data_IF_817283064526
#
_entry.id   IF_817283064526
#
_cell.length_a   1.000
_cell.length_b   1.000
_cell.length_c   1.000
_cell.angle_alpha   90.00
_cell.angle_beta   90.00
_cell.angle_gamma   90.00
#
_symmetry.space_group_name_H-M   'P 1'
#
loop_
_entity.id
_entity.type
_entity.pdbx_description
1 polymer ?
#
# COMPACT_ATOMS: atom_id res chain seq x y z
N UNK A 1 -1.86 21.35 -64.19
CA UNK A 1 -2.08 21.46 -62.72
C UNK A 1 -2.79 20.13 -62.19
N UNK A 2 -1.82 19.57 -60.94
CA UNK A 2 -2.18 19.12 -60.19
C UNK A 2 -2.40 19.28 -58.82
N UNK A 3 -3.59 18.54 -57.97
CA UNK A 3 -4.63 18.95 -57.26
C UNK A 3 -3.47 18.33 -55.72
N UNK A 4 -3.55 19.42 -54.90
CA UNK A 4 -2.09 19.45 -53.73
C UNK A 4 -2.11 18.13 -52.76
N UNK A 5 -1.23 17.92 -52.96
CA UNK A 5 -0.90 16.56 -51.17
C UNK A 5 -1.18 17.61 -49.99
N UNK A 6 -2.01 16.58 -49.61
CA UNK A 6 -2.97 17.29 -47.89
C UNK A 6 -1.88 16.75 -47.17
N UNK A 7 -1.31 17.84 -46.01
CA UNK A 7 -0.22 17.89 -45.11
C UNK A 7 -0.36 16.39 -44.39
N UNK A 8 0.01 15.28 -44.23
CA UNK A 8 -0.57 14.53 -42.90
C UNK A 8 -0.09 15.10 -41.52
N UNK A 9 -1.53 14.96 -40.61
CA UNK A 9 -1.74 15.31 -39.45
C UNK A 9 -0.36 14.22 -39.02
N UNK A 10 0.65 14.68 -38.26
CA UNK A 10 1.10 13.77 -37.46
C UNK A 10 0.44 13.97 -35.97
N UNK A 11 -0.29 12.82 -35.81
CA UNK A 11 -0.73 13.04 -34.35
C UNK A 11 0.36 12.43 -33.43
N UNK A 12 0.82 13.21 -32.66
CA UNK A 12 2.24 12.93 -31.88
C UNK A 12 1.15 12.14 -30.67
N UNK A 13 1.61 10.74 -30.97
CA UNK A 13 1.34 9.74 -29.81
C UNK A 13 1.97 9.44 -29.02
N UNK A 14 2.44 10.53 -27.91
CA UNK A 14 2.70 10.74 -26.73
C UNK A 14 3.14 9.28 -26.26
N UNK A 15 4.14 8.31 -26.36
CA UNK A 15 4.40 6.87 -25.73
C UNK A 15 3.45 6.92 -24.75
N UNK A 16 2.79 5.78 -24.45
CA UNK A 16 2.18 5.70 -23.25
C UNK A 16 3.14 5.29 -22.06
N UNK A 17 2.88 6.06 -21.28
CA UNK A 17 3.92 5.84 -20.09
C UNK A 17 3.89 4.56 -19.26
N UNK A 18 5.12 3.15 -19.67
CA UNK A 18 5.21 2.28 -18.40
C UNK A 18 4.50 2.03 -16.90
N UNK A 19 4.01 1.62 -16.70
CA UNK A 19 3.50 1.46 -15.15
C UNK A 19 4.48 0.55 -14.31
N UNK A 20 5.08 0.80 -13.43
CA UNK A 20 5.52 0.57 -12.23
C UNK A 20 4.99 0.42 -10.83
N UNK A 21 4.49 -0.58 -10.21
CA UNK A 21 4.05 -0.83 -8.87
C UNK A 21 4.93 -0.78 -7.86
N UNK A 22 4.83 -0.11 -6.25
CA UNK A 22 6.01 -0.42 -5.76
C UNK A 22 5.04 -0.68 -3.93
N UNK A 23 5.86 -1.42 -3.04
CA UNK A 23 5.49 -0.78 -2.11
C UNK A 23 6.49 0.27 -1.05
N UNK A 24 5.73 1.08 -0.29
CA UNK A 24 7.29 1.61 0.59
C UNK A 24 6.94 2.17 1.68
N UNK A 25 7.67 2.31 2.73
CA UNK A 25 7.64 2.79 4.28
C UNK A 25 8.69 3.76 4.48
N UNK A 26 7.44 5.11 4.99
CA UNK A 26 8.03 6.28 5.55
C UNK A 26 7.49 6.18 7.19
N UNK A 27 8.34 7.32 7.51
CA UNK A 27 8.13 7.45 9.28
C UNK A 27 8.06 9.14 9.61
N UNK A 28 7.24 9.27 10.18
CA UNK A 28 6.80 10.54 11.05
C UNK A 28 7.86 10.55 11.90
N UNK A 29 8.96 11.11 12.30
CA UNK A 29 10.12 11.25 13.11
C UNK A 29 10.29 12.28 13.68
N UNK A 30 9.65 12.76 15.34
CA UNK A 30 9.46 14.30 15.61
C UNK A 30 10.01 14.01 16.90
N UNK A 31 10.89 15.36 17.24
CA UNK A 31 11.48 15.82 18.11
C UNK A 31 11.08 16.93 18.90
N UNK A 32 10.55 17.21 20.15
CA UNK A 32 9.94 18.56 20.48
C UNK A 32 9.16 18.81 19.22
N UNK A 33 9.18 19.53 18.70
CA UNK A 33 8.51 20.63 17.82
C UNK A 33 9.21 20.69 16.38
N UNK A 34 9.94 19.79 16.51
CA UNK A 34 10.32 19.69 15.05
C UNK A 34 9.83 18.17 14.65
N UNK A 35 9.83 17.93 13.10
CA UNK A 35 10.02 16.66 12.15
C UNK A 35 11.43 16.35 11.27
N UNK A 36 11.81 15.72 11.26
CA UNK A 36 13.08 14.80 10.62
C UNK A 36 12.52 14.48 9.01
N UNK A 37 13.11 15.67 8.15
CA UNK A 37 12.80 15.44 6.64
C UNK A 37 13.79 15.47 6.05
N UNK A 38 13.99 15.05 4.31
CA UNK A 38 14.72 14.64 3.56
C UNK A 38 15.16 14.86 2.20
N UNK A 39 15.60 15.49 1.72
CA UNK A 39 16.09 16.71 0.97
C UNK A 39 15.87 15.50 -1.02
N UNK A 40 15.09 15.61 -1.52
CA UNK A 40 15.49 14.85 -2.72
C UNK A 40 16.77 15.08 -3.60
N UNK A 41 17.54 14.80 -4.11
CA UNK A 41 18.95 15.29 -4.68
C UNK A 41 18.82 15.50 -6.36
N UNK A 42 19.91 15.78 -7.09
CA UNK A 42 20.00 16.29 -8.31
C UNK A 42 19.58 14.60 -9.16
N UNK A 43 19.84 13.63 -8.63
CA UNK A 43 19.84 12.33 -9.59
C UNK A 43 18.59 11.49 -8.91
N UNK A 44 17.39 12.64 -7.96
CA UNK A 44 16.46 11.49 -8.24
C UNK A 44 15.31 12.40 -9.41
N UNK A 45 14.21 11.81 -9.19
CA UNK A 45 13.24 12.39 -10.44
C UNK A 45 12.45 13.70 -10.33
N UNK A 46 12.53 14.43 -8.86
CA UNK A 46 12.58 15.72 -7.73
C UNK A 46 13.15 16.36 -7.37
N UNK A 47 14.23 17.04 -7.99
CA UNK A 47 15.31 17.45 -7.39
C UNK A 47 15.02 18.49 -6.74
N UNK A 48 15.44 18.85 -4.77
CA UNK A 48 15.00 19.90 -4.08
C UNK A 48 13.84 19.49 -3.66
N UNK A 49 12.67 18.52 -3.39
CA UNK A 49 11.45 18.20 -3.17
C UNK A 49 11.97 17.54 -1.42
N UNK A 50 11.45 17.54 -0.77
CA UNK A 50 11.75 17.39 0.68
C UNK A 50 10.72 16.29 0.46
N UNK A 51 10.80 15.32 1.73
CA UNK A 51 9.92 14.14 2.02
C UNK A 51 9.75 13.70 3.36
N UNK A 52 9.36 12.52 4.08
CA UNK A 52 9.06 11.80 5.18
C UNK A 52 10.77 11.17 5.12
N UNK A 53 11.85 10.83 5.89
CA UNK A 53 12.33 9.35 5.72
C UNK A 53 12.08 8.31 5.38
N UNK A 54 12.27 7.28 4.74
CA UNK A 54 11.81 6.27 3.93
C UNK A 54 12.11 5.81 2.58
N UNK A 55 11.65 4.31 2.19
CA UNK A 55 11.88 3.94 0.72
C UNK A 55 11.15 2.75 0.33
N UNK A 56 11.15 2.42 -0.47
CA UNK A 56 11.24 1.17 -0.82
C UNK A 56 11.44 -0.20 -0.06
N UNK A 57 9.94 -0.77 -0.05
CA UNK A 57 10.35 -2.45 1.12
C UNK A 57 10.77 -2.99 -0.23
N UNK A 58 11.84 -3.88 -0.04
CA UNK A 58 12.32 -4.62 -0.53
C UNK A 58 11.81 -5.88 -0.82
N UNK A 59 11.92 -6.74 -1.74
CA UNK A 59 11.19 -7.90 -2.18
C UNK A 59 11.40 -9.29 -1.10
N UNK A 60 10.54 -9.29 0.46
CA UNK A 60 10.54 -9.93 1.00
C UNK A 60 10.91 -9.70 2.52
N UNK A 61 11.24 -8.40 2.40
CA UNK A 61 11.65 -7.20 3.41
C UNK A 61 10.19 -7.01 4.34
N UNK A 62 10.48 -7.17 5.57
CA UNK A 62 9.22 -6.35 6.58
C UNK A 62 9.19 -4.73 6.45
N UNK A 63 8.44 -4.21 6.11
CA UNK A 63 7.77 -2.62 6.00
C UNK A 63 8.60 -2.35 7.49
N UNK A 64 8.76 -2.30 8.52
CA UNK A 64 9.06 -1.83 10.25
C UNK A 64 10.74 -2.11 9.84
N UNK A 65 11.15 -2.95 9.10
CA UNK A 65 12.79 -2.90 8.75
C UNK A 65 13.31 -2.14 7.88
N UNK A 66 12.39 -1.50 6.71
CA UNK A 66 12.51 -0.85 6.04
C UNK A 66 12.90 0.73 6.53
N UNK A 67 11.91 0.83 7.28
CA UNK A 67 12.00 2.27 8.13
C UNK A 67 13.13 2.57 8.54
N UNK A 68 13.48 1.36 9.50
CA UNK A 68 14.45 1.29 10.05
C UNK A 68 15.93 1.40 9.32
N UNK A 69 15.67 0.54 8.40
CA UNK A 69 16.89 0.73 7.62
C UNK A 69 17.04 2.16 6.88
N UNK A 70 15.92 2.62 6.06
CA UNK A 70 16.52 3.69 5.29
C UNK A 70 16.24 5.09 6.42
N UNK A 71 15.83 4.88 7.12
CA UNK A 71 15.68 6.58 8.42
C UNK A 71 17.05 6.31 8.25
N UNK A 72 17.96 5.12 8.87
CA UNK A 72 19.61 5.70 9.01
C UNK A 72 20.34 5.83 7.80
N UNK A 73 20.09 4.59 7.43
CA UNK A 73 20.55 5.37 5.69
C UNK A 73 20.60 6.72 5.13
N UNK A 74 19.47 7.65 5.06
CA UNK A 74 18.95 8.48 4.74
C UNK A 74 19.81 9.78 5.30
N UNK A 75 19.72 9.82 6.56
CA UNK A 75 19.65 10.67 7.84
C UNK A 75 20.77 10.58 8.86
N UNK A 76 21.07 9.19 9.22
CA UNK A 76 22.29 8.90 10.03
C UNK A 76 21.36 8.62 11.64
N UNK A 77 20.60 8.84 11.71
CA UNK A 77 19.76 8.76 12.76
C UNK A 77 18.63 7.48 13.26
N UNK A 78 19.25 6.95 14.48
CA UNK A 78 18.72 5.21 14.31
C UNK A 78 17.51 5.72 15.25
N UNK A 79 16.43 4.57 14.45
CA UNK A 79 15.06 5.02 15.09
C UNK A 79 14.32 3.40 15.45
N UNK A 80 13.29 3.68 16.68
CA UNK A 80 12.51 2.40 16.66
C UNK A 80 11.04 2.81 16.26
N UNK A 81 10.31 1.68 15.46
CA UNK A 81 8.77 1.61 14.89
C UNK A 81 7.88 1.97 16.78
N UNK A 82 7.35 3.03 16.62
CA UNK A 82 6.34 3.09 17.79
C UNK A 82 4.74 2.91 17.20
N UNK A 83 4.42 2.65 16.19
CA UNK A 83 2.89 2.16 15.63
C UNK A 83 2.69 2.55 13.81
N UNK A 84 1.96 2.17 13.50
CA UNK A 84 1.32 2.46 12.47
C UNK A 84 0.19 4.11 12.22
N UNK A 85 0.92 4.85 11.39
CA UNK A 85 -0.29 5.76 11.19
C UNK A 85 -1.07 5.49 10.21
N UNK A 86 -0.85 5.58 8.82
CA UNK A 86 -1.36 5.59 7.84
C UNK A 86 -1.17 4.87 6.87
N UNK A 87 -2.04 4.25 6.55
CA UNK A 87 -1.83 3.54 4.37
C UNK A 87 -2.28 4.07 3.59
N UNK A 88 -1.73 4.37 2.97
CA UNK A 88 -2.34 5.38 1.45
C UNK A 88 -1.56 4.76 0.42
N UNK A 89 -2.55 5.06 -0.66
CA UNK A 89 -1.81 4.86 -2.61
C UNK A 89 -1.43 6.23 -3.06
N UNK A 90 -0.63 6.75 -4.11
CA UNK A 90 -0.53 7.83 -4.79
C UNK A 90 0.52 6.79 -5.96
N UNK A 91 -0.45 8.06 -6.86
CA UNK A 91 0.21 8.14 -8.54
C UNK A 91 1.10 9.00 -8.98
N UNK A 92 2.15 8.63 -9.57
CA UNK A 92 3.21 9.66 -10.14
C UNK A 92 3.54 9.48 -11.36
N UNK A 93 3.55 10.61 -12.22
CA UNK A 93 4.18 10.17 -14.19
C UNK A 93 5.31 10.21 -13.81
N UNK A 94 6.79 9.84 -14.37
CA UNK A 94 7.89 10.43 -14.61
C UNK A 94 8.11 10.61 -16.05
N UNK A 95 7.09 11.24 -17.11
CA UNK A 95 7.63 11.00 -18.34
C UNK A 95 8.99 11.05 -18.78
N UNK A 96 10.16 11.73 -18.03
CA UNK A 96 11.67 11.94 -18.46
C UNK A 96 12.21 10.28 -18.38
N UNK A 97 11.18 9.38 -17.76
CA UNK A 97 11.77 8.00 -17.38
C UNK A 97 10.60 6.94 -18.34
N UNK A 98 9.81 7.90 -18.89
CA UNK A 98 8.86 6.90 -19.61
C UNK A 98 8.28 5.97 -18.61
N UNK A 99 7.95 6.44 -17.59
CA UNK A 99 6.78 5.28 -16.25
C UNK A 99 5.86 5.89 -15.59
N UNK A 100 4.88 5.06 -15.63
CA UNK A 100 4.09 5.73 -14.27
C UNK A 100 4.06 4.95 -12.86
N UNK A 101 4.78 5.97 -11.98
CA UNK A 101 4.83 4.54 -10.34
C UNK A 101 3.07 4.73 -9.72
N UNK A 102 2.76 3.58 -9.12
CA UNK A 102 1.92 3.57 -8.18
C UNK A 102 2.56 3.08 -7.53
N UNK A 103 2.96 4.15 -5.85
CA UNK A 103 2.77 3.44 -5.10
C UNK A 103 1.92 3.50 -3.28
N UNK A 104 1.95 2.43 -3.12
CA UNK A 104 1.01 1.85 -2.11
C UNK A 104 2.31 2.48 -0.28
N UNK A 105 1.76 3.36 0.41
CA UNK A 105 2.78 3.90 1.57
C UNK A 105 2.20 3.53 2.78
N UNK A 106 3.09 3.16 3.43
CA UNK A 106 3.27 2.46 5.19
C UNK A 106 3.59 3.73 5.89
N UNK A 107 2.62 4.62 6.72
CA UNK A 107 3.60 5.96 7.30
C UNK A 107 3.78 5.31 9.06
N UNK A 108 4.25 5.34 8.91
CA UNK A 108 4.80 4.67 10.80
C UNK A 108 5.28 6.29 11.70
N UNK A 109 5.04 5.72 12.96
CA UNK A 109 5.26 7.13 13.86
C UNK A 109 6.62 6.25 14.45
N UNK A 110 7.75 7.02 14.62
CA UNK A 110 8.73 6.37 15.07
C UNK A 110 9.36 6.99 16.48
N UNK A 111 10.18 6.50 17.23
CA UNK A 111 10.85 7.27 18.36
C UNK A 111 12.44 6.95 17.93
N UNK A 112 13.58 8.27 18.35
CA UNK A 112 14.81 8.39 18.30
C UNK A 112 15.40 7.42 19.33
N UNK A 113 16.52 6.67 18.79
CA UNK A 113 17.38 5.83 19.79
C UNK A 113 18.64 6.37 19.57
N UNK A 114 18.97 7.15 18.82
CA UNK A 114 20.37 8.10 19.01
C UNK A 114 20.93 7.91 17.27
N UNK A 115 22.08 8.27 17.14
CA UNK A 115 22.90 8.77 15.90
C UNK A 115 22.72 10.13 16.09
N UNK A 116 23.08 11.07 14.61
CA UNK A 116 23.82 12.32 14.15
C UNK A 116 23.37 11.66 12.65
N UNK A 117 22.67 13.47 12.56
CA UNK A 117 22.47 13.84 11.52
C UNK A 117 23.94 13.91 10.17
N UNK A 118 23.65 13.08 9.14
CA UNK A 118 24.73 13.58 8.22
C UNK A 118 24.46 13.09 6.69
N UNK A 119 25.08 14.37 6.18
CA UNK A 119 24.66 14.82 4.64
C UNK A 119 25.04 13.13 3.65
N UNK A 120 24.32 13.08 2.74
CA UNK A 120 24.59 12.19 1.71
C UNK A 120 24.69 12.31 0.18
N UNK A 121 26.46 12.79 0.40
CA UNK A 121 26.40 12.95 -1.17
C UNK A 121 26.41 12.23 -2.06
N UNK A 122 25.55 12.44 -3.59
CA UNK A 122 25.72 11.41 -4.13
C UNK A 122 24.40 9.94 -4.43
N UNK A 123 23.45 10.27 -3.01
CA UNK A 123 22.89 9.83 -3.33
C UNK A 123 21.31 9.89 -3.81
N UNK A 124 19.84 9.49 -4.09
CA UNK A 124 19.16 9.98 -4.20
C UNK A 124 17.98 10.95 -3.50
N UNK A 125 18.88 10.83 -1.98
CA UNK A 125 18.78 12.33 -1.20
C UNK A 125 20.08 12.42 -0.64
N UNK A 126 20.28 13.97 -0.25
CA UNK A 126 21.29 14.24 0.15
C UNK A 126 21.22 15.33 1.26
N UNK A 127 20.31 15.99 1.28
CA UNK A 127 20.08 16.40 3.05
C UNK A 127 18.76 16.28 3.87
N UNK A 128 19.78 15.87 4.99
CA UNK A 128 18.51 15.42 6.02
C UNK A 128 18.48 16.68 7.16
N UNK A 129 17.10 17.14 7.31
CA UNK A 129 17.46 18.10 8.87
C UNK A 129 16.16 18.15 9.64
N UNK A 130 16.26 18.54 11.00
CA UNK A 130 14.77 18.54 11.80
C UNK A 130 14.30 20.07 11.63
N UNK A 131 13.20 20.28 11.22
CA UNK A 131 12.69 21.46 10.82
C UNK A 131 11.17 21.69 11.71
N UNK A 132 10.73 22.64 11.85
CA UNK A 132 9.03 23.05 12.49
C UNK A 132 8.40 22.56 11.86
N UNK A 133 7.35 22.60 12.26
CA UNK A 133 6.03 22.83 11.41
C UNK A 133 5.93 24.03 10.56
N UNK A 134 6.55 25.36 10.75
CA UNK A 134 5.87 26.09 10.59
C UNK A 134 6.73 26.45 9.09
N UNK A 135 8.31 26.01 9.38
CA UNK A 135 9.06 26.33 8.34
C UNK A 135 9.00 24.47 7.34
N UNK A 136 8.96 23.54 7.85
CA UNK A 136 7.93 22.58 6.31
C UNK A 136 7.03 23.49 5.43
N UNK A 137 6.00 23.95 6.27
CA UNK A 137 5.36 25.18 5.48
C UNK A 137 5.31 25.86 4.24
N UNK A 138 7.05 25.98 4.43
CA UNK A 138 7.76 26.94 2.85
C UNK A 138 8.48 26.00 2.40
N UNK A 139 8.35 24.56 2.63
CA UNK A 139 9.30 23.65 2.00
C UNK A 139 8.54 22.63 0.57
N UNK A 140 9.23 22.74 -0.23
CA UNK A 140 8.61 21.96 -1.38
C UNK A 140 8.25 20.36 -0.86
N UNK A 141 7.49 20.66 -0.57
CA UNK A 141 6.94 19.02 0.10
C UNK A 141 6.20 18.00 -0.98
N UNK A 142 6.41 17.10 -0.56
CA UNK A 142 5.88 15.70 -1.67
C UNK A 142 4.63 15.55 -0.73
N UNK A 143 3.36 15.26 -1.40
CA UNK A 143 1.84 15.54 -1.19
C UNK A 143 1.36 14.59 0.27
N UNK A 144 2.35 13.05 0.25
CA UNK A 144 2.22 12.43 1.22
C UNK A 144 2.75 12.74 2.27
N UNK A 145 3.80 13.78 2.47
CA UNK A 145 4.83 14.07 3.50
C UNK A 145 3.65 15.24 3.95
N UNK A 146 2.86 16.00 3.18
CA UNK A 146 2.39 17.42 3.79
C UNK A 146 0.99 16.27 4.53
N UNK A 147 -0.03 15.73 4.05
CA UNK A 147 -0.45 14.97 4.25
C UNK A 147 -0.61 14.29 5.61
N UNK A 148 0.54 13.55 4.97
CA UNK A 148 0.78 12.97 7.18
C UNK A 148 1.17 13.63 8.04
N UNK A 149 1.70 14.92 7.86
CA UNK A 149 2.51 16.45 8.68
C UNK A 149 0.95 17.30 9.15
N UNK A 150 -0.05 16.92 8.73
CA UNK A 150 -1.55 17.95 8.70
C UNK A 150 -1.72 19.28 7.97
N UNK A 151 -0.50 19.11 6.91
CA UNK A 151 -0.14 20.52 6.36
C UNK A 151 -0.95 20.57 5.34
N UNK A 152 -1.65 21.84 4.94
CA UNK A 152 -2.14 22.61 3.67
C UNK A 152 -1.48 22.62 2.17
N UNK A 153 -1.85 22.57 0.76
CA UNK A 153 -1.02 22.74 0.09
C UNK A 153 0.11 22.43 -0.66
N UNK A 154 0.19 20.99 -0.55
CA UNK A 154 1.64 20.43 -0.59
C UNK A 154 1.78 20.83 -2.31
N UNK A 155 3.26 21.01 -3.03
CA UNK A 155 3.03 20.38 -4.57
C UNK A 155 2.27 19.48 -5.03
N UNK A 156 1.31 19.42 -6.03
CA UNK A 156 0.79 18.55 -6.25
C UNK A 156 1.67 17.79 -7.13
N UNK A 157 1.67 15.90 -6.76
CA UNK A 157 2.88 15.40 -7.71
C UNK A 157 1.48 15.34 -8.47
N UNK A 158 2.23 15.23 -10.09
CA UNK A 158 1.92 15.21 -11.80
C UNK A 158 0.76 13.42 -11.65
N UNK A 159 -0.44 13.95 -11.33
CA UNK A 159 -1.08 12.58 -11.59
C UNK A 159 -0.78 12.02 -13.13
N UNK A 160 -0.81 11.59 -13.70
CA UNK A 160 -1.04 10.91 -15.23
C UNK A 160 -2.56 11.06 -15.52
N UNK A 161 -2.85 11.18 -17.25
CA UNK A 161 -4.29 11.08 -17.57
C UNK A 161 -4.66 10.51 -17.96
N UNK A 162 -5.27 9.00 -16.73
CA UNK A 162 -6.16 8.15 -16.39
C UNK A 162 -5.42 7.10 -15.65
N UNK A 163 -5.93 5.89 -15.98
CA UNK A 163 -5.62 5.08 -15.03
C UNK A 163 -5.52 3.61 -16.02
N UNK A 164 -4.50 2.64 -16.13
CA UNK A 164 -5.07 1.63 -17.07
C UNK A 164 -5.19 0.80 -16.05
N UNK A 165 -6.32 -0.21 -16.59
CA UNK A 165 -6.44 -1.49 -15.83
C UNK A 165 -5.54 -2.13 -15.75
N UNK A 166 -4.69 -3.03 -14.76
CA UNK A 166 -3.75 -3.23 -14.64
C UNK A 166 -3.79 -4.46 -13.62
N UNK A 167 -3.51 -5.61 -14.07
CA UNK A 167 -3.42 -6.54 -12.77
C UNK A 167 -2.71 -5.70 -11.23
N UNK A 168 -3.24 -6.59 -10.16
CA UNK A 168 -3.48 -6.10 -8.63
C UNK A 168 -1.56 -6.49 -7.99
N UNK A 169 -0.96 -6.80 -9.22
CA UNK A 169 0.24 -7.94 -8.70
C UNK A 169 1.04 -8.06 -10.24
N UNK A 170 2.26 -7.26 -9.95
CA UNK A 170 3.60 -7.74 -11.59
C UNK A 170 4.57 -9.09 -10.63
N UNK A 171 4.91 -9.95 -11.71
CA UNK A 171 5.71 -10.61 -11.63
C UNK A 171 6.42 -10.05 -12.28
N UNK A 172 8.02 -10.42 -11.49
CA UNK A 172 9.32 -9.99 -12.61
C UNK A 172 10.42 -11.09 -12.27
N UNK A 173 11.16 -11.38 -13.42
CA UNK A 173 12.37 -12.22 -13.03
C UNK A 173 13.31 -11.71 -12.16
N UNK A 174 13.39 -13.08 -11.24
CA UNK A 174 14.23 -12.80 -9.76
C UNK A 174 15.88 -13.23 -10.55
N UNK A 175 17.17 -13.01 -9.70
CA UNK A 175 18.86 -12.94 -10.06
C UNK A 175 19.06 -14.56 -9.61
N UNK A 176 17.67 -15.52 -9.42
CA UNK A 176 17.18 -17.08 -8.47
C UNK A 176 16.83 -17.79 -10.31
N UNK A 177 16.47 -16.68 -11.05
CA UNK A 177 14.71 -17.24 -12.04
C UNK A 177 13.86 -17.60 -11.43
N UNK A 178 13.40 -17.35 -9.93
CA UNK A 178 11.88 -17.28 -9.69
C UNK A 178 11.43 -16.11 -10.66
N UNK A 179 10.12 -16.05 -10.56
CA UNK A 179 9.82 -15.05 -10.62
C UNK A 179 9.20 -14.20 -9.35
N UNK A 180 9.49 -13.15 -8.90
CA UNK A 180 9.28 -12.34 -7.92
C UNK A 180 7.89 -11.55 -8.28
N UNK A 181 6.43 -11.74 -7.05
CA UNK A 181 5.85 -10.67 -7.16
C UNK A 181 5.54 -10.65 -6.20
N UNK A 182 5.61 -8.84 -5.73
CA UNK A 182 4.91 -8.34 -4.40
C UNK A 182 3.40 -7.45 -4.78
N UNK A 183 2.43 -7.63 -3.89
CA UNK A 183 1.09 -7.91 -3.94
C UNK A 183 0.63 -6.70 -2.28
N UNK A 184 0.18 -5.27 -2.47
CA UNK A 184 -0.93 -4.93 -1.75
C UNK A 184 -2.19 -5.33 -1.86
N UNK A 185 -2.33 -5.60 -0.37
CA UNK A 185 -3.90 -5.91 -0.47
C UNK A 185 -4.61 -5.23 0.93
N UNK A 186 -5.95 -5.27 1.42
CA UNK A 186 -6.70 -4.48 1.96
C UNK A 186 -7.89 -5.30 2.50
N UNK A 187 -7.82 -5.84 4.17
CA UNK A 187 -8.75 -6.63 4.56
C UNK A 187 -9.59 -5.86 5.42
N UNK A 188 -10.98 -6.80 5.91
CA UNK A 188 -11.71 -6.07 6.48
C UNK A 188 -11.71 -7.30 8.17
N UNK A 189 -11.29 -6.15 9.27
CA UNK A 189 -12.35 -7.08 10.55
C UNK A 189 -13.79 -6.57 11.12
N UNK A 190 -14.85 -7.37 10.21
CA UNK A 190 -15.94 -6.40 9.86
C UNK A 190 -17.00 -7.31 10.82
N UNK A 191 -17.38 -6.01 11.26
CA UNK A 191 -18.35 -6.18 12.27
C UNK A 191 -19.91 -5.61 12.02
N UNK A 192 -21.20 -6.01 12.84
CA UNK A 192 -22.64 -5.45 12.88
C UNK A 192 -22.60 -4.77 14.37
N UNK A 193 -23.87 -4.30 13.90
CA UNK A 193 -24.45 -3.87 15.50
C UNK A 193 -24.61 -4.78 16.30
N UNK A 194 -24.67 -6.34 16.21
CA UNK A 194 -24.85 -7.04 16.99
C UNK A 194 -23.24 -8.17 17.20
N UNK A 195 -22.31 -6.86 17.09
CA UNK A 195 -21.17 -7.71 17.28
C UNK A 195 -20.39 -8.87 16.23
N UNK A 196 -21.24 -9.18 15.53
CA UNK A 196 -20.99 -10.37 14.72
C UNK A 196 -19.76 -10.00 13.57
N UNK A 197 -19.40 -11.38 13.46
CA UNK A 197 -17.91 -11.13 12.51
C UNK A 197 -18.14 -11.19 11.09
N UNK A 198 -18.33 -10.95 9.78
CA UNK A 198 -18.40 -10.99 8.55
C UNK A 198 -16.87 -12.17 8.08
N UNK A 199 -17.45 -13.15 7.20
CA UNK A 199 -16.06 -13.51 6.97
C UNK A 199 -16.39 -14.23 5.60
N UNK A 200 -15.77 -14.70 4.89
CA UNK A 200 -15.38 -15.04 3.30
C UNK A 200 -15.13 -16.63 3.33
N UNK A 201 -15.40 -17.94 2.32
CA UNK A 201 -14.51 -18.80 2.54
C UNK A 201 -14.38 -18.79 1.21
N UNK A 202 -13.01 -19.32 1.18
CA UNK A 202 -12.03 -19.35 -0.19
C UNK A 202 -12.51 -20.49 -0.98
N UNK A 203 -12.40 -20.22 -2.37
CA UNK A 203 -13.35 -20.87 -2.79
C UNK A 203 -11.75 -22.18 -2.96
N UNK A 204 -12.25 -23.40 -3.64
CA UNK A 204 -11.64 -24.54 -3.73
C UNK A 204 -10.29 -24.13 -5.33
N UNK A 205 -9.52 -24.53 -4.99
CA UNK A 205 -8.68 -24.35 -6.50
C UNK A 205 -7.76 -23.37 -5.86
N UNK A 206 -8.15 -22.39 -4.94
CA UNK A 206 -7.46 -21.52 -4.50
C UNK A 206 -6.21 -21.60 -3.01
N UNK A 207 -5.16 -20.75 -3.02
CA UNK A 207 -4.52 -20.89 -1.57
C UNK A 207 -5.01 -20.71 -0.16
N UNK A 208 -5.27 -21.98 0.40
CA UNK A 208 -6.16 -21.58 1.44
C UNK A 208 -7.52 -22.28 1.45
N UNK A 209 -8.03 -23.15 0.34
CA UNK A 209 -9.48 -23.14 -0.33
C UNK A 209 -9.83 -23.62 0.80
N UNK A 210 -11.18 -23.61 1.41
CA UNK A 210 -12.19 -24.25 2.36
C UNK A 210 -11.76 -23.32 3.45
N UNK A 211 -10.96 -22.88 3.69
CA UNK A 211 -11.01 -22.08 4.79
C UNK A 211 -11.44 -20.66 4.91
N UNK A 212 -11.89 -20.09 6.00
CA UNK A 212 -12.81 -18.50 5.96
C UNK A 212 -11.53 -17.54 6.49
N UNK A 213 -11.85 -16.64 5.65
CA UNK A 213 -10.76 -15.12 5.32
C UNK A 213 -11.58 -14.00 5.44
N UNK A 214 -10.82 -12.74 6.04
CA UNK A 214 -11.37 -11.93 6.20
C UNK A 214 -11.78 -11.20 4.65
N UNK A 215 -13.10 -10.14 4.51
CA UNK A 215 -13.36 -10.10 3.23
C UNK A 215 -12.19 -9.33 3.08
N UNK A 216 -12.06 -8.47 1.47
CA UNK A 216 -10.83 -7.88 1.30
C UNK A 216 -10.17 -8.60 -0.10
N UNK A 217 -8.80 -8.09 -0.65
CA UNK A 217 -8.49 -8.20 -1.63
C UNK A 217 -7.01 -7.11 -2.38
N UNK A 218 -6.68 -7.40 -3.27
CA UNK A 218 -5.50 -6.41 -3.54
C UNK A 218 -6.29 -5.35 -4.70
N UNK A 219 -5.67 -4.47 -3.58
CA UNK A 219 -5.79 -2.93 -4.66
C UNK A 219 -5.42 -2.69 -6.20
N UNK A 220 -6.22 -2.31 -6.61
CA UNK A 220 -5.72 -1.97 -8.40
C UNK A 220 -4.70 -0.69 -8.16
N UNK A 221 -4.30 -0.76 -9.37
CA UNK A 221 -3.50 0.23 -10.12
C UNK A 221 -4.11 1.26 -10.10
N UNK A 222 -3.40 2.47 -9.37
CA UNK A 222 -4.32 3.99 -9.03
C UNK A 222 -5.06 4.09 -7.81
N UNK A 223 -5.81 2.74 -6.95
CA UNK A 223 -6.66 2.40 -5.98
C UNK A 223 -5.83 3.07 -4.75
N UNK A 224 -6.84 3.75 -3.82
CA UNK A 224 -6.81 3.72 -2.65
C UNK A 224 -6.73 2.74 -1.99
N UNK A 225 -6.08 1.91 -0.60
CA UNK A 225 -6.55 0.86 -0.17
C UNK A 225 -7.98 0.84 0.81
N UNK A 226 -8.23 1.73 1.13
CA UNK A 226 -9.43 1.75 1.53
C UNK A 226 -10.97 1.77 0.55
N UNK A 227 -10.42 2.39 -0.74
CA UNK A 227 -11.26 2.61 -1.40
C UNK A 227 -11.59 1.13 -1.96
N UNK A 228 -10.25 0.41 -1.94
CA UNK A 228 -10.68 -1.59 -2.93
C UNK A 228 -11.16 -2.11 -1.64
N UNK A 229 -10.56 -1.54 -0.35
CA UNK A 229 -11.54 -2.68 0.65
C UNK A 229 -12.61 -2.39 0.71
N UNK A 230 -13.79 -1.12 0.59
CA UNK A 230 -14.77 -1.06 0.42
C UNK A 230 -15.37 -1.95 -0.67
N UNK A 231 -15.02 -1.37 -2.20
CA UNK A 231 -14.99 -2.17 -3.33
C UNK A 231 -15.16 -4.05 -3.02
N UNK A 232 -14.05 -4.36 -2.79
CA UNK A 232 -13.88 -6.16 -2.22
C UNK A 232 -15.26 -6.30 -1.09
N UNK A 233 -15.83 -5.49 -0.02
CA UNK A 233 -16.48 -5.97 0.72
C UNK A 233 -17.88 -6.34 0.20
N UNK A 234 -18.06 -5.15 -1.08
CA UNK A 234 -19.48 -4.83 -1.55
C UNK A 234 -19.41 -6.31 -2.89
N UNK A 235 -18.39 -6.79 -3.49
CA UNK A 235 -17.99 -7.70 -4.40
C UNK A 235 -18.33 -8.71 -3.97
N UNK A 236 -17.75 -9.37 -2.79
CA UNK A 236 -17.45 -10.70 -1.73
C UNK A 236 -18.87 -10.85 -0.87
N UNK A 237 -19.74 -10.13 -0.65
CA UNK A 237 -20.80 -10.21 0.57
C UNK A 237 -21.72 -9.36 0.16
N UNK A 238 -22.10 -7.97 -0.94
CA UNK A 238 -23.23 -7.40 -0.91
C UNK A 238 -23.13 -6.64 0.72
N UNK A 239 -22.15 -6.29 1.37
CA UNK A 239 -22.53 -5.50 2.55
C UNK A 239 -21.65 -4.00 2.22
N UNK A 240 -22.52 -2.88 2.94
CA UNK A 240 -21.76 -1.63 2.98
C UNK A 240 -21.30 -1.29 4.38
N UNK A 241 -20.10 -1.08 4.42
CA UNK A 241 -19.03 -0.49 5.53
C UNK A 241 -18.73 0.50 5.26
N UNK A 242 -18.47 0.84 6.76
CA UNK A 242 -17.81 2.37 6.78
C UNK A 242 -16.10 1.80 7.84
N UNK A 243 -14.77 2.35 7.07
CA UNK A 243 -13.55 2.04 7.72
C UNK A 243 -13.81 2.87 8.72
N UNK A 244 -13.72 2.34 10.43
CA UNK A 244 -13.54 2.86 11.41
C UNK A 244 -12.31 3.03 12.39
N UNK A 245 -11.39 2.01 11.84
CA UNK A 245 -10.43 2.46 12.28
C UNK A 245 -8.87 1.58 11.81
N UNK A 246 -7.68 1.83 10.97
CA UNK A 246 -6.33 1.39 10.57
C UNK A 246 -5.88 0.17 11.82
N UNK A 247 -5.91 -0.84 11.86
CA UNK A 247 -6.13 -1.84 12.79
C UNK A 247 -4.32 -2.34 12.71
N UNK A 248 -3.72 -2.57 11.37
CA UNK A 248 -2.24 -2.89 11.57
C UNK A 248 -1.48 -3.39 10.23
N UNK A 249 -0.74 -3.76 10.14
CA UNK A 249 -0.46 -4.36 8.78
C UNK A 249 0.40 -5.53 9.24
N UNK A 250 0.65 -6.16 8.20
CA UNK A 250 1.15 -7.70 7.82
C UNK A 250 2.12 -8.19 6.89
N UNK A 251 2.87 -8.59 6.97
CA UNK A 251 3.85 -8.61 5.69
C UNK A 251 4.22 -10.50 5.96
N UNK A 252 4.26 -10.84 4.89
CA UNK A 252 4.69 -12.58 4.69
C UNK A 252 4.89 -12.61 3.45
N UNK A 253 6.09 -13.39 3.12
CA UNK A 253 6.37 -13.71 2.16
C UNK A 253 6.78 -15.77 2.03
N UNK A 254 6.47 -15.77 0.81
CA UNK A 254 6.51 -17.57 0.24
C UNK A 254 7.11 -17.49 -0.83
N UNK A 255 8.52 -17.60 -0.53
CA UNK A 255 9.33 -17.96 -1.45
C UNK A 255 8.90 -19.43 -2.42
N UNK A 256 7.90 -20.50 -2.31
CA UNK A 256 7.21 -21.23 -3.53
C UNK A 256 6.12 -21.31 -3.36
N UNK A 257 5.19 -20.27 -3.38
CA UNK A 257 4.06 -20.17 -3.39
C UNK A 257 3.37 -20.92 -5.00
N UNK A 258 2.71 -21.63 -5.48
CA UNK A 258 1.86 -21.85 -6.48
C UNK A 258 1.41 -20.57 -7.27
N UNK A 259 1.89 -20.11 -8.11
CA UNK A 259 1.19 -18.84 -8.94
C UNK A 259 -0.09 -19.73 -9.93
N UNK A 260 -1.01 -18.38 -10.34
CA UNK A 260 -2.12 -19.06 -11.17
C UNK A 260 -1.83 -20.04 -12.26
N UNK A 261 -0.95 -20.01 -12.97
CA UNK A 261 -0.33 -20.37 -14.02
C UNK A 261 0.24 -22.13 -13.69
N UNK A 262 0.71 -22.26 -12.63
CA UNK A 262 0.90 -23.49 -11.52
C UNK A 262 2.59 -23.76 -11.83
N UNK A 263 3.18 -22.76 -11.74
CA UNK A 263 4.62 -22.89 -11.51
C UNK A 263 5.02 -21.78 -10.19
N UNK A 264 6.36 -21.88 -10.01
CA UNK A 264 6.68 -21.62 -8.64
C UNK A 264 6.61 -20.02 -8.81
N UNK A 265 6.14 -19.12 -7.85
CA UNK A 265 6.82 -17.36 -7.45
C UNK A 265 6.87 -17.16 -6.19
N UNK A 266 8.08 -16.63 -5.78
CA UNK A 266 8.56 -15.88 -5.06
C UNK A 266 7.61 -15.12 -4.36
N UNK A 267 6.82 -15.59 -3.63
CA UNK A 267 5.31 -14.38 -3.40
C UNK A 267 5.95 -13.09 -2.32
N UNK A 268 5.85 -11.61 -2.47
CA UNK A 268 5.63 -11.23 -0.97
C UNK A 268 4.65 -10.42 -0.95
N UNK A 269 3.55 -10.78 -0.03
CA UNK A 269 2.52 -9.77 0.41
C UNK A 269 2.41 -9.19 1.65
N UNK A 270 1.79 -7.95 1.20
CA UNK A 270 1.83 -6.79 2.07
C UNK A 270 -0.06 -6.65 2.50
N UNK A 271 0.04 -6.73 3.63
CA UNK A 271 -1.50 -6.51 3.80
C UNK A 271 -2.03 -5.62 4.92
N UNK A 272 -2.90 -4.76 4.55
CA UNK A 272 -3.33 -3.61 5.77
C UNK A 272 -4.46 -4.10 5.94
N UNK A 273 -5.03 -4.10 7.72
CA UNK A 273 -6.24 -4.50 8.24
C UNK A 273 -7.11 -3.37 8.98
N UNK A 274 -8.26 -3.06 8.60
CA UNK A 274 -9.27 -2.23 8.60
C UNK A 274 -10.28 -2.87 9.64
N UNK A 275 -10.55 -2.28 10.81
CA UNK A 275 -11.66 -2.43 11.30
C UNK A 275 -12.88 -1.43 10.42
N UNK A 276 -14.36 -2.36 10.37
CA UNK A 276 -14.97 -1.97 9.33
C UNK A 276 -16.68 -2.40 10.22
N UNK A 277 -17.36 -1.28 10.09
CA UNK A 277 -18.74 -1.35 10.61
C UNK A 277 -19.68 -1.22 9.70
N UNK A 278 -20.51 -2.17 9.76
CA UNK A 278 -21.72 -2.59 8.64
C UNK A 278 -23.19 -1.87 9.83
N UNK A 279 -23.73 -0.90 9.14
CA UNK A 279 -24.70 -0.37 10.36
C UNK A 279 -26.06 -1.18 9.73
N UNK A 280 -26.24 -1.65 9.01
CA UNK A 280 -27.39 -2.56 8.52
C UNK A 280 -27.26 -3.90 7.47
N UNK A 281 -26.69 -4.45 8.37
CA UNK A 281 -26.37 -6.15 8.42
C UNK A 281 -27.50 -7.07 7.51
N UNK A 282 -27.37 -6.91 6.19
CA UNK A 282 -28.11 -8.12 5.22
C UNK A 282 -27.96 -10.01 5.27
N UNK A 283 -28.23 -10.74 4.92
CA UNK A 283 -27.94 -11.94 4.41
C UNK A 283 -26.71 -11.47 3.19
N UNK A 284 -25.38 -12.45 3.37
CA UNK A 284 -24.64 -11.99 2.56
C UNK A 284 -25.09 -12.38 0.97
N UNK A 285 -24.39 -11.16 -0.15
CA UNK A 285 -24.52 -11.73 -1.23
C UNK A 285 -23.02 -11.61 -1.85
N UNK A 286 -22.98 -12.82 -2.62
CA UNK A 286 -21.55 -13.05 -3.95
C UNK A 286 -21.79 -11.97 -5.05
N UNK A 287 -21.29 -10.54 -5.10
CA UNK A 287 -21.44 -10.82 -6.86
C UNK A 287 -20.35 -10.93 -7.36
N UNK A 288 -19.14 -11.19 -7.18
CA UNK A 288 -17.87 -11.51 -7.98
C UNK A 288 -18.30 -13.03 -8.18
N UNK A 289 -19.12 -13.30 -9.24
CA UNK A 289 -19.37 -15.04 -9.65
C UNK A 289 -18.15 -15.53 -10.25
N UNK A 290 -17.64 -16.47 -9.75
CA UNK A 290 -16.46 -16.85 -10.01
C UNK A 290 -14.88 -16.98 -9.51
N UNK A 291 -15.12 -15.59 -8.84
CA UNK A 291 -13.79 -15.14 -7.75
C UNK A 291 -13.42 -16.36 -7.27
N UNK A 292 -12.09 -16.06 -6.11
CA UNK A 292 -12.01 -16.63 -5.06
C UNK A 292 -12.86 -16.41 -3.40
N UNK A 293 -14.01 -16.37 -3.38
CA UNK A 293 -15.18 -16.21 -2.45
C UNK A 293 -16.08 -17.21 -2.73
N UNK A 294 -16.11 -18.43 -2.38
CA UNK A 294 -17.54 -19.45 -2.66
C UNK A 294 -18.40 -19.10 -1.44
N UNK A 295 -18.21 -18.74 -0.56
CA UNK A 295 -19.41 -18.10 0.75
C UNK A 295 -18.78 -17.11 1.46
N UNK A 296 -19.96 -16.49 1.96
CA UNK A 296 -20.02 -15.19 3.13
C UNK A 296 -20.91 -14.73 4.03
N UNK A 297 -21.08 -15.24 4.99
CA UNK A 297 -21.71 -15.34 6.14
C UNK A 297 -21.15 -14.88 7.60
N UNK A 298 -21.99 -13.92 8.84
CA UNK A 298 -21.94 -13.41 9.56
C UNK A 298 -21.63 -15.07 10.93
N UNK A 299 -21.06 -14.64 11.42
CA UNK A 299 -20.49 -15.75 13.00
C UNK A 299 -20.79 -14.77 14.06
N UNK A 300 -20.92 -15.29 15.14
CA UNK A 300 -21.02 -14.63 16.24
C UNK A 300 -20.20 -15.49 17.04
N UNK A 301 -19.45 -14.22 17.90
CA UNK A 301 -17.83 -14.63 18.11
C UNK A 301 -17.70 -16.20 18.80
N UNK A 302 -18.64 -16.82 19.40
CA UNK A 302 -18.40 -17.76 20.20
C UNK A 302 -18.07 -19.02 19.08
N UNK A 303 -18.83 -19.02 17.97
CA UNK A 303 -18.93 -19.56 16.79
C UNK A 303 -16.94 -19.65 15.82
N UNK A 304 -16.13 -18.42 16.70
CA UNK A 304 -15.16 -18.03 15.45
C UNK A 304 -14.22 -19.45 15.95
N UNK A 305 -14.31 -20.07 17.76
CA UNK A 305 -13.17 -20.70 17.56
C UNK A 305 -13.47 -22.44 16.81
N UNK A 306 -14.27 -22.74 16.81
CA UNK A 306 -14.88 -23.95 15.71
C UNK A 306 -14.46 -23.40 14.19
N UNK A 307 -14.54 -22.69 13.79
CA UNK A 307 -13.85 -22.41 12.34
C UNK A 307 -11.90 -22.89 11.73
N UNK A 308 -12.58 -23.32 10.85
CA UNK A 308 -10.73 -23.21 9.99
C UNK A 308 -10.68 -22.33 9.30
N UNK A 309 -10.58 -21.63 10.20
CA UNK A 309 -9.62 -19.60 10.13
C UNK A 309 -7.86 -19.85 9.31
N UNK A 310 -8.19 -18.98 8.20
CA UNK A 310 -6.86 -18.46 7.48
C UNK A 310 -5.87 -17.62 8.73
N UNK A 311 -4.43 -18.05 9.23
CA UNK A 311 -3.47 -17.60 10.09
C UNK A 311 -3.81 -15.88 10.04
N UNK A 312 -3.40 -15.52 8.93
CA UNK A 312 -3.47 -14.08 8.87
C UNK A 312 -5.11 -13.27 9.28
N UNK A 313 -6.50 -14.69 9.27
CA UNK A 313 -7.68 -14.17 9.74
C UNK A 313 -7.46 -14.32 11.34
N UNK A 314 -7.21 -15.33 11.55
CA UNK A 314 -6.69 -15.41 13.16
C UNK A 314 -6.22 -14.52 14.25
N UNK A 315 -5.04 -13.88 13.68
CA UNK A 315 -4.06 -12.68 13.72
C UNK A 315 -4.75 -11.74 13.92
N UNK A 316 -5.50 -11.73 13.24
CA UNK A 316 -6.00 -9.96 12.61
C UNK A 316 -7.71 -9.92 13.74
N UNK A 317 -8.30 -11.14 13.88
CA UNK A 317 -9.45 -11.39 14.99
C UNK A 317 -9.09 -11.16 16.43
N UNK A 318 -7.88 -11.64 16.57
CA UNK A 318 -7.25 -11.43 17.82
C UNK A 318 -6.33 -9.70 18.54
N UNK A 319 -5.29 -9.44 17.13
CA UNK A 319 -5.20 -7.89 17.12
C UNK A 319 -6.69 -7.09 17.63
N UNK A 320 -7.65 -7.37 16.90
CA UNK A 320 -8.91 -6.89 17.30
C UNK A 320 -10.04 -6.36 18.48
N UNK A 321 -9.27 -7.85 19.50
CA UNK A 321 -10.13 -7.90 20.30
C UNK A 321 -11.06 -9.14 20.22
N UNK A 322 -11.29 -9.84 18.87
CA UNK A 322 -12.49 -10.42 18.56
C UNK A 322 -12.24 -12.18 19.44
N UNK A 323 -10.84 -12.32 19.66
CA UNK A 323 -10.79 -13.92 19.58
C UNK A 323 -9.88 -13.82 20.57
#
# INVERSE_FOLDING_TARGET
>A
MRPGQKAGQFTDVTPALQPLRRIAAYCVCADGDQVLLVRASAKSGTPGVWSLPGGAVDHGENPVDTVVRETAAETGVSVAVAGLRDVLADMRALPARGLTIHTDRLIYEVTVRGGALRDRVGQPTDLARWVTLDEAKELPLRRFTADALGLPDAASDIRPDGVPELPSFFAVPGPDGLHRAQRFAAYAVCTDRRNRVLLTRIAEGYPGGGSWHLPGGGTDFGEQPGVALIRELVEETGQEGRIVELLGVASHRDAAQLGPEGYPIDWHGVRAFYRVQVARSSRPVIHDVGGSTAEARWFDPDELDELPLTEVTEEALRGAGLR
#
